data_IF_662108783835
#
_entry.id   IF_662108783835
#
_cell.length_a   1.000
_cell.length_b   1.000
_cell.length_c   1.000
_cell.angle_alpha   90.00
_cell.angle_beta   90.00
_cell.angle_gamma   90.00
#
_symmetry.space_group_name_H-M   'P 1'
#
loop_
_entity.id
_entity.type
_entity.pdbx_description
1 polymer ?
#
# COMPACT_ATOMS: atom_id res chain seq x y z
N UNK A 1 -10.02 9.46 -7.79
CA UNK A 1 -9.50 8.88 -8.60
C UNK A 1 -8.22 8.79 -9.10
N UNK A 2 -7.21 7.50 -8.71
CA UNK A 2 -5.95 7.54 -9.29
C UNK A 2 -5.82 6.85 -10.72
N UNK A 3 -5.05 8.67 -11.33
CA UNK A 3 -4.33 8.23 -12.36
C UNK A 3 -3.14 8.31 -13.17
N UNK A 4 -2.82 7.12 -13.76
CA UNK A 4 -1.22 6.92 -14.57
C UNK A 4 -0.77 6.24 -13.96
N UNK A 5 -1.81 5.20 -13.31
CA UNK A 5 -0.99 4.18 -12.65
C UNK A 5 -0.92 2.58 -13.79
N UNK A 6 0.12 1.65 -13.38
CA UNK A 6 -0.27 0.73 -14.29
C UNK A 6 -1.21 -0.56 -14.61
N UNK A 7 -1.68 -0.02 -13.06
CA UNK A 7 -2.49 -1.34 -12.34
C UNK A 7 -4.07 -0.72 -12.02
N UNK A 8 -4.67 -1.29 -12.09
CA UNK A 8 -6.51 -1.05 -10.90
C UNK A 8 -6.47 -0.91 -9.98
N UNK A 9 -6.96 -0.04 -9.29
CA UNK A 9 -7.37 0.49 -7.46
C UNK A 9 -8.37 0.40 -7.75
N UNK A 10 -8.72 -0.74 -6.71
CA UNK A 10 -10.89 -0.42 -6.30
C UNK A 10 -10.54 0.21 -5.21
N UNK A 11 -11.09 1.24 -5.09
CA UNK A 11 -10.42 2.66 -4.26
C UNK A 11 -12.01 2.18 -2.93
N UNK A 12 -12.95 1.57 -3.59
CA UNK A 12 -13.98 1.70 -2.78
C UNK A 12 -13.27 -0.25 -1.41
N UNK A 13 -12.62 -1.00 -2.29
CA UNK A 13 -12.56 -2.11 -1.60
C UNK A 13 -11.24 -1.89 -0.58
N UNK A 14 -10.36 -1.03 -1.34
CA UNK A 14 -9.13 -0.35 -0.43
C UNK A 14 -9.54 0.26 0.63
N UNK A 15 -10.43 1.26 0.62
CA UNK A 15 -11.16 1.97 1.92
C UNK A 15 -11.49 0.79 3.39
N UNK A 16 -12.83 -0.18 2.69
CA UNK A 16 -13.12 -0.90 3.36
C UNK A 16 -11.88 -1.77 4.42
N UNK A 17 -11.32 -2.33 3.68
CA UNK A 17 -9.73 -3.46 3.99
C UNK A 17 -9.57 -2.25 4.90
N UNK A 18 -8.90 -0.92 4.71
CA UNK A 18 -8.43 0.24 5.88
C UNK A 18 -9.43 0.45 6.83
N UNK A 19 -10.43 0.49 6.75
CA UNK A 19 -11.19 0.84 7.73
C UNK A 19 -11.58 -0.57 8.97
N UNK A 20 -11.65 -1.85 8.24
CA UNK A 20 -11.49 -2.53 9.53
C UNK A 20 -10.72 -3.23 9.88
N UNK A 21 -9.53 -2.97 9.43
CA UNK A 21 -8.10 -3.34 9.88
C UNK A 21 -7.61 -1.78 10.82
N UNK A 22 -8.09 -0.83 11.07
CA UNK A 22 -7.60 0.10 11.62
C UNK A 22 -6.11 1.08 11.02
N UNK A 23 -6.26 1.16 9.71
CA UNK A 23 -5.15 1.39 8.36
C UNK A 23 -5.77 3.30 8.74
N UNK A 24 -4.86 4.10 8.89
CA UNK A 24 -4.70 5.18 8.58
C UNK A 24 -4.78 5.51 7.34
N UNK A 25 -3.40 5.52 7.02
CA UNK A 25 -2.93 5.50 5.33
C UNK A 25 -2.45 4.73 4.62
N UNK A 26 -2.77 4.38 3.48
CA UNK A 26 -2.10 3.94 2.66
C UNK A 26 -1.20 4.46 1.34
N UNK A 27 0.05 3.90 0.69
CA UNK A 27 0.53 4.73 -0.08
C UNK A 27 0.95 3.94 -0.93
N UNK A 28 1.31 3.66 -2.12
CA UNK A 28 2.05 2.94 -2.99
C UNK A 28 3.27 3.59 -3.26
N UNK A 29 4.39 2.96 -3.11
CA UNK A 29 5.61 3.31 -3.84
C UNK A 29 6.61 2.32 -4.21
N UNK A 30 7.51 2.93 -5.04
CA UNK A 30 8.54 1.85 -5.54
C UNK A 30 8.28 2.13 -7.51
N UNK A 31 8.33 0.77 -8.06
CA UNK A 31 8.32 0.59 -9.09
C UNK A 31 6.74 1.18 -10.14
N UNK A 32 6.14 1.00 -9.10
CA UNK A 32 4.43 0.97 -9.75
C UNK A 32 3.86 2.31 -9.98
N UNK A 33 4.62 3.44 -9.08
CA UNK A 33 4.72 4.64 -9.11
C UNK A 33 5.92 5.59 -9.99
N UNK A 34 6.34 4.75 -10.90
CA UNK A 34 7.57 4.95 -11.84
C UNK A 34 7.08 4.41 -12.83
N UNK A 35 8.08 5.01 -14.20
CA UNK A 35 7.79 3.87 -15.00
C UNK A 35 8.64 2.65 -15.60
N UNK A 36 9.19 2.28 -14.52
CA UNK A 36 9.88 1.02 -14.61
C UNK A 36 9.17 -0.36 -14.14
N UNK A 37 7.59 0.30 -13.95
CA UNK A 37 6.71 -1.20 -13.17
C UNK A 37 6.98 -2.23 -14.81
N UNK A 38 7.22 -3.22 -14.10
CA UNK A 38 7.19 -4.69 -15.47
C UNK A 38 5.89 -5.49 -14.68
N UNK A 39 4.49 -5.55 -15.50
CA UNK A 39 3.66 -6.26 -14.60
C UNK A 39 3.85 -7.44 -14.70
N UNK A 40 4.82 -8.29 -15.07
CA UNK A 40 5.40 -9.40 -15.55
C UNK A 40 6.19 -10.08 -14.09
N UNK A 41 6.76 -9.29 -13.59
CA UNK A 41 8.01 -9.47 -12.12
C UNK A 41 7.78 -8.27 -11.61
N UNK A 42 7.20 -7.15 -11.49
CA UNK A 42 7.59 -6.50 -10.03
C UNK A 42 6.30 -6.39 -9.52
N UNK A 43 6.57 -6.32 -8.03
CA UNK A 43 5.68 -6.45 -7.11
C UNK A 43 4.99 -4.78 -6.65
N UNK A 44 4.10 -5.00 -5.95
CA UNK A 44 3.07 -3.61 -5.81
C UNK A 44 3.55 -3.46 -4.44
N UNK A 45 4.08 -2.13 -4.19
CA UNK A 45 4.82 -1.67 -3.03
C UNK A 45 4.14 -0.98 -2.28
N UNK A 46 3.37 -1.20 -1.38
CA UNK A 46 2.64 -0.64 -0.80
C UNK A 46 2.84 -0.20 1.11
N UNK A 47 3.25 0.83 1.54
CA UNK A 47 3.11 1.64 2.59
C UNK A 47 1.85 1.39 3.50
N UNK A 48 1.52 0.83 4.66
CA UNK A 48 0.74 1.78 5.52
C UNK A 48 0.70 2.15 6.94
N UNK A 49 0.21 2.96 7.30
CA UNK A 49 0.60 3.90 8.50
C UNK A 49 -0.88 3.38 9.35
N UNK A 50 -0.81 3.18 10.83
CA UNK A 50 -2.28 2.86 11.64
C UNK A 50 -2.48 3.85 12.11
N UNK A 51 -3.63 4.15 12.66
CA UNK A 51 -4.68 4.75 14.06
C UNK A 51 -3.40 4.25 15.35
N UNK A 52 -3.66 5.52 15.86
CA UNK A 52 -2.62 5.37 17.12
C UNK A 52 -3.15 4.35 18.14
N UNK A 53 -4.25 3.93 18.08
CA UNK A 53 -4.92 2.77 19.08
C UNK A 53 -4.83 1.08 18.32
N UNK A 54 -4.63 1.35 17.42
CA UNK A 54 -5.11 0.02 16.01
C UNK A 54 -3.27 -0.45 15.80
N UNK A 55 -2.86 -1.16 17.26
CA UNK A 55 -1.12 -1.80 16.46
C UNK A 55 -1.96 -3.27 16.09
N UNK A 56 -1.77 -3.64 14.75
CA UNK A 56 -2.35 -5.47 14.36
C UNK A 56 -1.33 -6.68 15.51
N UNK A 57 -2.32 -7.25 15.23
CA UNK A 57 -1.63 -8.53 15.77
C UNK A 57 -1.33 -9.73 14.59
N UNK A 58 -1.14 -10.64 14.87
CA UNK A 58 -0.74 -11.87 14.23
C UNK A 58 -1.54 -11.83 12.68
N UNK A 59 -2.81 -11.58 12.57
CA UNK A 59 -3.67 -11.35 11.29
C UNK A 59 -2.74 -9.68 10.48
N UNK A 60 -2.16 -9.15 10.61
CA UNK A 60 -1.03 -8.59 9.82
C UNK A 60 -0.49 -9.95 8.88
N UNK A 61 -0.15 -10.64 9.27
CA UNK A 61 0.81 -11.24 8.46
C UNK A 61 0.05 -12.33 7.15
N UNK A 62 -1.16 -11.96 7.19
CA UNK A 62 -2.35 -12.33 5.89
C UNK A 62 -2.35 -11.23 5.07
N UNK A 63 -1.72 -9.93 5.32
CA UNK A 63 -2.88 -8.80 4.66
C UNK A 63 -2.29 -8.51 3.18
N UNK A 64 -1.08 -9.18 3.11
CA UNK A 64 -0.37 -8.59 1.76
C UNK A 64 -1.10 -9.66 0.81
N UNK A 65 -1.54 -10.47 1.29
CA UNK A 65 -1.84 -11.99 0.32
C UNK A 65 -3.26 -11.31 0.02
N UNK A 66 -3.94 -10.92 1.46
CA UNK A 66 -5.55 -10.29 1.08
C UNK A 66 -5.52 -8.83 0.09
N UNK A 67 -4.50 -8.32 0.49
CA UNK A 67 -4.54 -7.27 -0.66
C UNK A 67 -3.31 -7.64 -2.40
N UNK A 68 -3.07 -8.61 -2.30
CA UNK A 68 -2.33 -9.16 -3.56
C UNK A 68 -4.26 -9.41 -4.37
N UNK A 69 -5.26 -10.11 -3.72
CA UNK A 69 -6.28 -10.30 -4.23
C UNK A 69 -7.43 -9.41 -4.65
N UNK A 70 -7.05 -8.22 -3.98
CA UNK A 70 -8.17 -6.99 -4.32
C UNK A 70 -7.09 -6.22 -5.52
N UNK A 71 -6.01 -6.69 -5.44
CA UNK A 71 -5.30 -5.62 -6.46
C UNK A 71 -5.01 -6.35 -7.65
N UNK A 72 -5.36 -7.69 -7.58
CA UNK A 72 -5.15 -8.57 -8.42
C UNK A 72 -3.28 -8.64 -9.23
N UNK A 73 -2.64 -8.25 -7.99
CA UNK A 73 -0.98 -8.67 -8.68
C UNK A 73 -0.28 -9.33 -6.88
N UNK A 74 0.57 -9.42 -6.89
CA UNK A 74 1.56 -9.43 -5.71
C UNK A 74 1.66 -8.27 -5.08
N UNK A 75 1.24 -8.04 -3.81
CA UNK A 75 1.89 -7.25 -3.15
C UNK A 75 2.88 -6.88 -2.34
N UNK A 76 3.69 -6.11 -1.73
CA UNK A 76 4.66 -6.20 -0.48
C UNK A 76 4.34 -4.79 0.05
N UNK A 77 3.93 -5.24 1.58
CA UNK A 77 3.50 -4.64 2.32
C UNK A 77 4.52 -4.32 3.60
N UNK A 78 4.44 -3.04 3.63
CA UNK A 78 5.24 -2.54 4.97
C UNK A 78 4.49 -1.73 5.26
N UNK A 79 5.04 -2.07 6.83
CA UNK A 79 4.17 -1.17 8.32
C UNK A 79 5.25 -0.16 8.70
N UNK A 80 6.40 0.38 8.57
CA UNK A 80 7.79 1.45 8.54
C UNK A 80 8.70 0.83 7.13
N UNK A 81 9.40 2.04 7.19
CA UNK A 81 10.25 2.37 5.87
C UNK A 81 11.59 2.81 7.29
N UNK A 82 12.63 2.19 6.69
CA UNK A 82 13.90 2.30 7.30
C UNK A 82 14.29 3.91 7.17
N UNK A 83 14.62 4.60 8.46
CA UNK A 83 15.01 5.89 8.91
C UNK A 83 15.71 6.33 7.26
N UNK A 84 16.89 5.02 6.90
CA UNK A 84 18.06 6.10 5.95
C UNK A 84 17.26 5.89 4.58
N UNK A 85 15.92 4.89 4.24
CA UNK A 85 15.22 4.60 2.94
C UNK A 85 13.84 5.90 2.84
N UNK A 86 13.17 5.81 3.97
CA UNK A 86 12.18 7.03 4.05
C UNK A 86 12.42 8.43 3.11
N UNK A 87 14.16 8.80 3.36
CA UNK A 87 13.99 9.77 2.68
C UNK A 87 13.99 9.87 1.59
N UNK A 88 14.04 8.78 0.75
CA UNK A 88 14.90 8.33 -0.52
C UNK A 88 13.47 8.19 -0.95
N UNK A 89 12.55 7.28 -0.38
CA UNK A 89 10.90 6.78 -0.93
C UNK A 89 9.88 8.16 -1.17
N UNK A 90 9.96 8.57 0.18
CA UNK A 90 8.84 10.11 0.67
C UNK A 90 8.38 10.32 -0.47
N UNK A 91 9.26 11.16 -1.38
CA UNK A 91 8.90 11.85 -2.86
C UNK A 91 8.01 11.03 -4.13
N UNK A 92 8.14 10.07 -4.39
CA UNK A 92 7.34 9.13 -4.52
C UNK A 92 6.23 8.14 -3.94
N UNK A 93 5.59 8.91 -2.83
CA UNK A 93 4.75 8.00 -2.30
C UNK A 93 3.72 8.36 -2.85
N UNK A 94 2.90 7.58 -3.24
CA UNK A 94 1.35 7.71 -3.94
C UNK A 94 0.25 7.42 -2.88
N UNK A 95 -0.26 8.25 -2.44
CA UNK A 95 -1.54 8.27 -1.64
C UNK A 95 -2.78 7.74 -1.84
N UNK A 96 -3.07 6.47 -1.93
CA UNK A 96 -4.15 5.61 -1.84
C UNK A 96 -5.68 6.00 -1.10
N UNK A 97 -5.19 5.81 0.16
CA UNK A 97 -6.49 6.00 1.26
C UNK A 97 -5.61 7.39 2.53
N UNK A 98 -6.64 7.71 3.00
CA UNK A 98 -6.03 8.55 4.00
C UNK A 98 -7.39 8.56 4.88
N UNK A 99 -7.26 8.57 5.90
CA UNK A 99 -8.50 8.98 7.22
C UNK A 99 -8.00 10.20 7.31
N UNK A 100 -8.91 11.26 8.26
CA UNK A 100 -8.64 12.51 9.15
C UNK A 100 -8.60 11.97 10.79
#
# INVERSE_FOLDING_TARGET
MIANLPIAIDEEKIAEFCRERGIRKMSLFGSVVREDFDPARSDVDVLVEFLPDRVPGWEYFGWAEELSEIVGRKVDLCSRLNKYLLPLVRPELLTIYEQA
#
